data_IF_046362952263
#
_entry.id   IF_046362952263
#
_cell.length_a   1.000
_cell.length_b   1.000
_cell.length_c   1.000
_cell.angle_alpha   90.00
_cell.angle_beta   90.00
_cell.angle_gamma   90.00
#
_symmetry.space_group_name_H-M   'P 1'
#
loop_
_entity.id
_entity.type
_entity.pdbx_description
1 polymer ?
#
# COMPACT_ATOMS: atom_id res chain seq x y z
N UNK A 1 13.32 -5.60 -15.96
CA UNK A 1 12.26 -6.09 -15.66
C UNK A 1 12.43 -6.95 -14.12
N UNK A 2 11.53 -6.81 -13.51
CA UNK A 2 11.39 -7.57 -12.03
C UNK A 2 11.04 -8.96 -12.15
N UNK A 3 11.92 -9.90 -11.75
CA UNK A 3 11.42 -11.26 -12.10
C UNK A 3 10.13 -11.68 -11.22
N UNK A 4 10.18 -11.11 -9.79
CA UNK A 4 8.54 -10.85 -9.26
C UNK A 4 7.55 -10.95 -10.39
N UNK A 5 7.41 -10.32 -11.29
CA UNK A 5 6.74 -9.45 -12.26
C UNK A 5 5.58 -10.76 -12.95
N UNK A 6 6.62 -12.56 -13.03
CA UNK A 6 6.62 -13.69 -12.89
C UNK A 6 5.84 -14.39 -12.46
N UNK A 7 5.85 -13.79 -11.09
CA UNK A 7 4.79 -14.64 -9.75
C UNK A 7 3.44 -14.46 -9.92
N UNK A 8 2.49 -14.92 -10.83
CA UNK A 8 1.25 -14.85 -10.98
C UNK A 8 0.51 -15.26 -10.16
N UNK A 9 -0.84 -14.96 -9.51
CA UNK A 9 -1.47 -15.57 -8.61
C UNK A 9 -3.08 -14.80 -9.03
N UNK A 10 -4.03 -16.22 -8.81
CA UNK A 10 -5.57 -15.74 -9.00
C UNK A 10 -6.24 -15.31 -7.85
N UNK A 11 -5.37 -14.99 -6.46
CA UNK A 11 -6.15 -14.84 -5.54
C UNK A 11 -5.17 -13.63 -4.47
N UNK A 12 -5.87 -12.75 -3.62
CA UNK A 12 -5.41 -12.07 -2.69
C UNK A 12 -5.27 -13.26 -1.41
N UNK A 13 -3.73 -12.68 -1.33
CA UNK A 13 -3.02 -13.98 -0.49
C UNK A 13 -1.86 -13.45 0.51
N UNK A 14 -1.16 -13.65 1.81
CA UNK A 14 -0.34 -14.25 2.43
C UNK A 14 0.51 -15.54 1.89
N UNK A 15 2.12 -15.18 1.64
CA UNK A 15 2.73 -15.76 1.12
C UNK A 15 3.61 -16.54 2.57
N UNK A 16 2.92 -18.39 2.53
CA UNK A 16 4.19 -18.67 4.00
C UNK A 16 4.91 -19.91 2.95
N UNK A 17 6.36 -19.76 3.58
CA UNK A 17 7.20 -20.81 3.01
C UNK A 17 6.55 -22.33 3.84
N UNK A 18 6.67 -23.27 3.14
CA UNK A 18 5.92 -24.37 3.97
C UNK A 18 7.27 -25.63 2.81
N UNK A 19 8.51 -25.71 3.82
CA UNK A 19 9.26 -26.03 3.16
C UNK A 19 10.57 -25.91 1.99
N UNK A 20 9.91 -26.78 0.92
CA UNK A 20 10.35 -25.74 -0.44
C UNK A 20 9.40 -25.30 -1.39
N UNK A 21 8.51 -25.11 -0.58
CA UNK A 21 7.22 -24.61 -1.23
C UNK A 21 6.79 -23.16 -1.02
N UNK A 22 5.73 -22.66 -1.33
CA UNK A 22 5.17 -21.16 -0.87
C UNK A 22 3.87 -21.59 -0.80
N UNK A 23 2.86 -21.75 0.12
CA UNK A 23 1.59 -21.98 0.57
C UNK A 23 1.19 -20.37 0.44
N UNK A 24 -0.52 -20.73 0.13
CA UNK A 24 -0.79 -19.57 0.42
C UNK A 24 -2.45 -18.93 1.21
N UNK A 25 -1.84 -18.44 2.34
CA UNK A 25 -2.42 -18.42 3.39
C UNK A 25 -3.59 -16.68 3.20
N UNK A 26 -4.35 -16.82 4.27
CA UNK A 26 -5.16 -15.26 4.26
C UNK A 26 -4.65 -14.11 4.43
N UNK A 27 -5.64 -12.85 4.22
CA UNK A 27 -4.40 -11.72 4.21
C UNK A 27 -4.69 -10.64 5.67
N UNK A 28 -3.83 -10.75 6.26
CA UNK A 28 -3.72 -10.10 7.49
C UNK A 28 -3.56 -8.26 7.77
N UNK A 29 -4.47 -7.54 7.98
CA UNK A 29 -4.27 -6.37 8.87
C UNK A 29 -3.11 -6.20 10.32
N UNK A 30 -2.78 -5.69 10.36
CA UNK A 30 -1.93 -5.63 11.32
C UNK A 30 -2.02 -4.20 12.13
N UNK A 31 -2.87 -3.93 13.33
CA UNK A 31 -3.36 -2.11 13.97
C UNK A 31 -2.27 -2.70 14.84
N UNK A 32 -1.03 -1.08 14.91
CA UNK A 32 -0.19 -1.36 15.87
C UNK A 32 -0.55 -0.02 16.82
N UNK A 33 -2.26 0.68 16.60
CA UNK A 33 -2.45 1.32 17.44
C UNK A 33 -2.08 3.04 16.33
N UNK A 34 -2.26 4.19 16.65
CA UNK A 34 -1.78 5.20 16.20
C UNK A 34 -0.48 5.76 16.38
N UNK A 35 0.83 5.76 15.70
CA UNK A 35 2.06 6.67 16.26
C UNK A 35 1.74 7.73 17.12
N UNK A 36 2.32 8.04 18.18
CA UNK A 36 2.09 8.95 18.95
C UNK A 36 1.18 9.02 19.92
N UNK A 37 0.20 7.94 19.84
CA UNK A 37 -0.98 7.68 21.21
C UNK A 37 -0.49 6.95 21.84
N UNK A 38 -0.93 6.92 23.28
CA UNK A 38 -0.57 5.56 24.57
C UNK A 38 -0.86 4.40 23.93
N UNK A 39 -1.57 4.20 23.09
CA UNK A 39 -1.47 2.39 22.72
C UNK A 39 -0.87 1.95 21.38
N UNK A 40 0.07 2.68 20.75
CA UNK A 40 0.97 2.61 19.92
C UNK A 40 1.94 1.42 20.53
N UNK A 41 1.90 0.45 20.10
CA UNK A 41 2.71 -0.72 20.21
C UNK A 41 2.23 -1.50 21.39
N UNK A 42 1.12 -0.89 21.62
CA UNK A 42 0.85 -1.58 23.35
C UNK A 42 -0.27 -3.05 22.80
N UNK A 43 -0.87 -2.89 22.07
CA UNK A 43 -2.10 -4.01 21.46
C UNK A 43 -1.52 -3.99 20.24
N UNK A 44 -1.02 -5.30 19.82
CA UNK A 44 -1.22 -5.91 18.27
C UNK A 44 -2.59 -6.25 18.00
N UNK A 45 -3.36 -5.67 17.05
CA UNK A 45 -4.63 -6.42 16.34
C UNK A 45 -4.43 -7.01 15.31
N UNK A 46 -4.55 -7.79 15.19
CA UNK A 46 -4.41 -9.01 13.77
C UNK A 46 -5.73 -9.25 13.31
N UNK A 47 -6.33 -8.60 12.19
CA UNK A 47 -7.43 -8.38 11.37
C UNK A 47 -7.09 -9.75 10.01
N UNK A 48 -8.14 -10.83 9.87
CA UNK A 48 -8.15 -11.47 8.63
C UNK A 48 -8.83 -10.82 7.56
N UNK A 49 -8.38 -10.61 6.95
CA UNK A 49 -9.61 -10.11 5.48
C UNK A 49 -9.34 -10.41 3.64
N UNK A 50 -9.61 -10.28 2.89
CA UNK A 50 -10.21 -11.44 1.95
C UNK A 50 -10.51 -12.76 1.87
N UNK A 51 -10.55 -13.05 0.94
CA UNK A 51 -10.06 -13.51 -0.31
C UNK A 51 -10.55 -12.91 -1.24
N UNK A 52 -10.25 -12.02 -2.45
CA UNK A 52 -10.48 -11.13 -3.12
C UNK A 52 -10.14 -11.96 -5.13
N UNK A 53 -11.15 -12.18 -5.56
CA UNK A 53 -10.97 -12.39 -6.98
C UNK A 53 -10.27 -11.46 -8.04
N UNK A 54 -11.26 -10.11 -7.89
CA UNK A 54 -10.86 -9.18 -8.50
C UNK A 54 -9.84 -7.62 -7.48
N UNK A 55 -9.39 -7.16 -8.72
CA UNK A 55 -9.11 -5.75 -8.08
C UNK A 55 -9.76 -4.67 -7.71
N UNK A 56 -10.93 -4.57 -8.02
CA UNK A 56 -12.09 -4.23 -7.59
C UNK A 56 -12.66 -3.96 -6.51
N UNK A 57 -13.03 -5.76 -6.46
CA UNK A 57 -13.70 -6.47 -4.81
C UNK A 57 -12.92 -6.09 -3.84
N UNK A 58 -11.12 -6.18 -4.32
CA UNK A 58 -10.28 -5.61 -3.18
C UNK A 58 -10.26 -4.43 -2.99
N UNK A 59 -10.54 -3.48 -3.84
CA UNK A 59 -10.46 -1.68 -3.73
C UNK A 59 -11.39 -1.50 -2.59
N UNK A 60 -12.72 -2.08 -3.11
CA UNK A 60 -14.04 -2.01 -2.29
C UNK A 60 -13.96 -1.89 -0.83
N UNK A 61 -14.01 -2.95 -0.77
CA UNK A 61 -13.07 -3.45 0.68
C UNK A 61 -12.39 -2.15 1.14
N UNK A 62 -11.34 -2.04 0.51
CA UNK A 62 -10.37 -0.74 1.56
C UNK A 62 -10.93 0.41 1.59
N UNK A 63 -12.09 0.55 0.80
CA UNK A 63 -13.07 1.72 0.71
C UNK A 63 -13.57 1.71 1.88
N UNK A 64 -14.26 0.32 2.11
CA UNK A 64 -15.27 0.48 3.27
C UNK A 64 -14.73 0.22 4.20
N UNK A 65 -13.57 -0.34 4.50
CA UNK A 65 -13.14 -0.99 6.04
C UNK A 65 -11.90 0.35 6.70
N UNK A 66 -12.31 1.57 5.88
CA UNK A 66 -11.30 2.71 6.65
C UNK A 66 -12.53 2.84 8.10
N UNK A 67 -12.32 2.47 9.41
CA UNK A 67 -12.51 2.79 10.16
C UNK A 67 -12.89 4.23 10.58
N UNK A 68 -11.81 5.11 10.38
CA UNK A 68 -11.59 6.39 11.08
C UNK A 68 -10.65 7.44 9.48
N UNK A 69 -11.83 6.93 8.84
CA UNK A 69 -11.73 8.24 7.08
C UNK A 69 -12.00 8.96 7.28
N UNK A 70 -11.20 9.86 8.48
CA UNK A 70 -10.88 11.30 8.23
C UNK A 70 -9.54 11.22 7.51
N UNK A 71 -9.70 11.66 6.06
CA UNK A 71 -8.43 11.81 5.14
C UNK A 71 -8.31 13.50 5.48
N UNK A 72 -9.26 14.42 6.55
CA UNK A 72 -9.61 15.70 6.44
C UNK A 72 -10.31 16.11 7.94
N UNK A 73 -9.80 16.74 8.88
CA UNK A 73 -10.77 16.53 10.07
C UNK A 73 -12.79 17.30 9.44
N UNK A 74 -12.61 17.82 8.09
CA UNK A 74 -14.45 18.13 7.61
C UNK A 74 -14.69 16.43 7.57
N UNK A 75 -16.05 16.44 8.11
CA UNK A 75 -16.55 15.15 7.40
C UNK A 75 -17.14 15.42 5.54
N UNK A 76 -17.43 16.34 5.95
CA UNK A 76 -17.86 16.47 4.25
C UNK A 76 -16.55 16.86 2.81
N UNK A 77 -15.76 16.88 3.51
CA UNK A 77 -14.20 16.50 2.41
C UNK A 77 -14.16 15.05 2.47
N UNK A 78 -14.40 14.49 3.61
CA UNK A 78 -14.14 12.57 3.51
C UNK A 78 -15.48 12.11 2.62
N UNK A 79 -16.71 12.76 2.54
CA UNK A 79 -17.89 12.09 1.94
C UNK A 79 -17.56 12.52 0.70
N UNK A 80 -16.98 13.45 -0.22
CA UNK A 80 -16.58 13.92 -1.07
C UNK A 80 -15.65 12.94 -1.10
N UNK A 81 -14.46 13.15 -1.00
CA UNK A 81 -13.63 12.04 -1.27
C UNK A 81 -13.99 10.87 -1.58
N UNK A 82 -14.42 10.13 -0.69
CA UNK A 82 -15.43 9.01 -0.86
C UNK A 82 -16.10 9.09 -1.89
N UNK A 83 -16.77 9.38 -2.72
CA UNK A 83 -17.55 9.74 -3.89
C UNK A 83 -16.57 9.54 -4.93
N UNK A 84 -15.81 9.93 -5.03
CA UNK A 84 -14.67 10.41 -5.63
C UNK A 84 -13.72 9.20 -5.98
N UNK A 85 -13.61 8.56 -5.15
CA UNK A 85 -12.97 7.31 -5.03
C UNK A 85 -13.62 6.22 -5.47
N UNK A 86 -14.82 5.78 -5.05
CA UNK A 86 -15.60 4.83 -5.65
C UNK A 86 -15.79 5.18 -6.91
N UNK A 87 -16.73 6.31 -7.62
CA UNK A 87 -16.78 6.56 -9.12
C UNK A 87 -15.34 6.16 -9.37
N UNK A 88 -14.30 6.39 -9.16
CA UNK A 88 -12.68 6.14 -9.84
C UNK A 88 -12.80 4.54 -9.85
N UNK A 89 -12.82 4.01 -8.82
CA UNK A 89 -13.12 2.39 -8.44
C UNK A 89 -13.52 1.75 -9.64
N UNK A 90 -15.22 2.06 -9.62
CA UNK A 90 -16.19 1.58 -10.63
C UNK A 90 -15.71 1.98 -12.40
N UNK A 91 -14.62 3.20 -12.55
CA UNK A 91 -14.26 3.32 -13.90
C UNK A 91 -12.96 2.67 -14.18
N UNK A 92 -12.34 1.43 -13.30
CA UNK A 92 -11.24 0.59 -13.27
C UNK A 92 -11.66 0.01 -14.57
N UNK A 93 -10.93 -0.03 -15.43
CA UNK A 93 -11.52 -1.55 -16.27
C UNK A 93 -11.49 -2.49 -15.73
N UNK A 94 -12.36 -3.50 -16.13
CA UNK A 94 -12.61 -4.97 -15.57
C UNK A 94 -11.60 -5.43 -16.06
N UNK A 95 -10.05 -5.90 -15.28
CA UNK A 95 -9.14 -6.24 -15.42
C UNK A 95 -8.89 -7.74 -16.18
N UNK A 96 -10.60 -7.97 -16.92
CA UNK A 96 -10.05 -9.41 -17.14
C UNK A 96 -10.99 -9.27 -18.57
N UNK A 97 -10.22 -9.20 -19.64
CA UNK A 97 -10.75 -9.03 -20.78
C UNK A 97 -10.14 -10.18 -22.01
N UNK A 98 -9.65 -11.43 -21.10
CA UNK A 98 -9.45 -12.91 -21.88
C UNK A 98 -10.29 -13.81 -21.32
N UNK A 99 -10.87 -14.75 -22.02
CA UNK A 99 -10.60 -16.41 -21.05
C UNK A 99 -9.88 -16.80 -20.44
N UNK A 100 -8.75 -16.30 -20.82
CA UNK A 100 -7.24 -16.93 -20.32
C UNK A 100 -6.52 -16.28 -19.50
N UNK A 101 -6.57 -14.87 -19.49
CA UNK A 101 -5.83 -13.93 -18.51
C UNK A 101 -6.37 -13.33 -17.40
N UNK A 102 -6.24 -14.13 -16.23
CA UNK A 102 -6.73 -14.27 -15.20
C UNK A 102 -6.16 -12.73 -14.48
N UNK A 103 -7.06 -11.99 -13.62
CA UNK A 103 -6.47 -10.83 -12.96
C UNK A 103 -5.59 -11.35 -12.29
N UNK A 104 -4.03 -10.39 -12.89
CA UNK A 104 -3.21 -11.40 -12.51
C UNK A 104 -2.64 -10.21 -10.70
N UNK A 105 -2.65 -11.19 -9.51
CA UNK A 105 -1.92 -11.05 -8.48
C UNK A 105 -0.39 -10.79 -8.22
N UNK A 106 0.39 -10.21 -8.30
CA UNK A 106 1.98 -9.99 -8.20
C UNK A 106 2.59 -9.75 -6.80
N UNK A 107 3.50 -10.76 -6.30
CA UNK A 107 4.19 -10.50 -5.00
C UNK A 107 4.59 -9.05 -5.02
N UNK A 108 4.63 -8.62 -3.66
CA UNK A 108 4.77 -7.03 -3.55
C UNK A 108 4.85 -7.50 -1.93
N UNK A 109 5.94 -6.34 -1.52
CA UNK A 109 6.14 -6.10 0.03
C UNK A 109 5.31 -5.10 0.50
N UNK A 110 5.00 -5.35 2.00
CA UNK A 110 4.04 -4.95 2.76
C UNK A 110 4.35 -3.23 3.02
N UNK A 111 5.57 -3.03 3.10
CA UNK A 111 6.05 -1.57 3.51
C UNK A 111 6.73 -1.60 2.04
N UNK A 112 6.76 -0.84 1.36
CA UNK A 112 7.69 0.14 0.09
C UNK A 112 7.95 1.11 0.44
N UNK A 113 8.61 1.73 1.56
CA UNK A 113 9.17 2.97 1.91
C UNK A 113 10.82 2.67 1.94
N UNK A 114 11.06 4.12 2.38
CA UNK A 114 12.27 4.18 1.85
C UNK A 114 13.62 3.12 2.55
N UNK A 115 13.04 3.25 4.17
CA UNK A 115 13.38 2.77 4.56
C UNK A 115 14.04 1.15 4.38
N UNK A 116 13.41 0.42 3.79
CA UNK A 116 13.67 -0.75 3.40
C UNK A 116 13.81 -1.09 1.63
N UNK A 117 14.75 -0.03 1.13
CA UNK A 117 15.11 -0.23 -0.24
C UNK A 117 16.95 0.78 0.39
N UNK A 118 17.60 -0.58 0.32
CA UNK A 118 18.88 -0.08 0.19
C UNK A 118 19.62 0.28 -1.28
N UNK A 119 20.79 1.12 -1.08
CA UNK A 119 21.73 1.52 -2.21
C UNK A 119 22.88 1.68 -1.84
N UNK A 120 23.43 1.28 -3.14
CA UNK A 120 25.56 1.44 -3.32
C UNK A 120 25.12 3.20 -3.34
N UNK A 121 26.71 3.61 -3.02
CA UNK A 121 27.60 4.84 -2.74
C UNK A 121 27.29 5.53 -4.03
N UNK A 122 26.80 5.02 -5.69
CA UNK A 122 26.50 5.54 -6.47
C UNK A 122 24.65 5.97 -6.83
N UNK A 123 24.01 5.42 -5.89
CA UNK A 123 22.27 5.06 -5.53
C UNK A 123 21.88 4.41 -6.61
N UNK A 124 22.55 3.24 -6.38
CA UNK A 124 21.52 2.35 -7.36
C UNK A 124 20.89 1.06 -6.27
N UNK A 125 19.82 0.87 -6.65
CA UNK A 125 18.97 -0.21 -5.74
C UNK A 125 19.87 -1.39 -5.55
N UNK A 126 20.30 -2.04 -4.51
CA UNK A 126 21.31 -3.22 -4.49
C UNK A 126 20.38 -4.17 -3.75
N UNK A 127 19.44 -3.76 -3.20
CA UNK A 127 18.89 -4.67 -2.44
C UNK A 127 17.29 -4.14 -2.07
N UNK A 128 15.87 -4.89 -1.80
CA UNK A 128 14.70 -4.41 -0.81
C UNK A 128 14.44 -5.65 0.08
N UNK A 129 14.63 -5.07 1.29
CA UNK A 129 14.45 -5.71 2.36
C UNK A 129 13.01 -5.55 3.20
N UNK A 130 13.11 -6.38 4.41
CA UNK A 130 11.60 -6.50 5.11
C UNK A 130 10.43 -6.99 4.48
N UNK A 131 10.96 -8.30 3.82
CA UNK A 131 9.87 -9.57 3.38
C UNK A 131 9.07 -10.13 4.34
N UNK A 132 8.58 -9.26 5.38
CA UNK A 132 8.08 -10.43 6.21
C UNK A 132 6.51 -9.48 6.23
N UNK A 133 5.45 -10.82 5.97
CA UNK A 133 3.62 -10.85 6.13
C UNK A 133 3.68 -10.34 4.50
N UNK A 134 4.53 -10.16 3.37
CA UNK A 134 4.33 -10.67 1.91
C UNK A 134 2.96 -11.30 1.52
N UNK A 135 2.31 -10.30 0.66
CA UNK A 135 1.05 -10.31 0.18
C UNK A 135 1.13 -10.34 -1.16
N UNK A 136 0.10 -11.03 -1.48
CA UNK A 136 -0.10 -10.60 -3.23
C UNK A 136 -1.19 -9.79 -3.61
N UNK A 137 -0.98 -8.85 -4.26
CA UNK A 137 -1.50 -7.69 -4.69
C UNK A 137 -2.28 -7.35 -5.96
N UNK A 138 -2.80 -6.49 -6.26
CA UNK A 138 -3.19 -6.27 -7.56
C UNK A 138 -2.06 -5.75 -8.76
N UNK A 139 -1.87 -6.77 -9.40
CA UNK A 139 -0.51 -6.72 -10.23
C UNK A 139 -0.68 -5.43 -10.99
N UNK A 140 -1.22 -4.54 -11.53
CA UNK A 140 -1.72 -3.21 -12.18
C UNK A 140 -1.07 -2.30 -11.11
N UNK A 141 -1.72 -2.06 -10.11
CA UNK A 141 -1.96 -0.88 -9.13
C UNK A 141 -0.59 -1.20 -8.25
N UNK A 142 -0.31 -2.31 -8.09
CA UNK A 142 1.04 -2.01 -7.62
C UNK A 142 2.54 -2.00 -8.12
N UNK A 143 2.82 -2.14 -9.19
CA UNK A 143 3.93 -2.08 -9.84
C UNK A 143 3.84 -0.61 -10.48
N UNK A 144 2.26 -0.08 -10.67
CA UNK A 144 2.61 1.53 -11.04
C UNK A 144 2.02 2.53 -9.97
N UNK A 145 1.85 1.79 -8.51
CA UNK A 145 1.61 2.83 -7.49
C UNK A 145 3.38 3.56 -6.97
N UNK A 146 3.29 4.65 -7.51
CA UNK A 146 4.56 5.46 -6.92
C UNK A 146 4.57 5.77 -5.60
N UNK A 147 5.89 4.74 -4.91
CA UNK A 147 6.02 4.94 -3.66
C UNK A 147 5.66 5.84 -3.11
N UNK A 148 4.81 6.10 -1.97
CA UNK A 148 4.63 7.32 -0.96
C UNK A 148 5.32 7.80 -0.90
N UNK A 149 6.77 7.71 -0.17
CA UNK A 149 7.74 8.40 -0.08
C UNK A 149 8.35 9.27 -1.31
N UNK A 150 8.23 8.97 -2.58
CA UNK A 150 8.67 9.96 -3.70
C UNK A 150 7.42 10.46 -3.78
N UNK A 151 6.26 10.32 -3.60
CA UNK A 151 5.29 11.20 -4.20
C UNK A 151 4.71 12.25 -3.03
N UNK A 152 5.47 11.92 -1.79
CA UNK A 152 5.35 13.01 -0.40
C UNK A 152 5.77 14.63 -1.22
N UNK A 153 6.60 14.75 -1.90
CA UNK A 153 7.57 16.02 -2.41
C UNK A 153 6.37 16.27 -3.06
N UNK A 154 5.60 15.86 -3.73
CA UNK A 154 4.24 15.92 -4.72
C UNK A 154 3.39 16.85 -3.68
N UNK A 155 3.16 16.98 -2.69
CA UNK A 155 2.19 17.71 -2.08
C UNK A 155 2.40 18.94 -1.45
N UNK A 156 2.06 19.71 -2.08
CA UNK A 156 2.03 20.93 -1.94
C UNK A 156 1.39 21.58 -0.60
N UNK A 157 0.56 20.68 0.27
CA UNK A 157 0.16 21.97 1.11
C UNK A 157 1.22 21.25 2.04
N UNK A 158 1.84 20.20 2.35
CA UNK A 158 3.11 20.34 3.50
C UNK A 158 4.17 21.03 2.94
N UNK A 159 4.38 21.58 2.12
CA UNK A 159 5.19 22.85 1.97
C UNK A 159 4.36 24.22 2.20
N UNK A 160 3.53 24.52 1.79
CA UNK A 160 2.51 25.60 2.18
C UNK A 160 2.36 25.88 3.82
N UNK A 161 2.11 24.82 4.73
CA UNK A 161 1.86 24.58 6.10
C UNK A 161 3.25 24.84 6.61
N UNK A 162 4.11 25.04 6.33
CA UNK A 162 5.85 25.63 6.42
C UNK A 162 5.83 27.08 6.68
N UNK A 163 4.75 27.79 6.67
CA UNK A 163 5.23 29.36 6.88
C UNK A 163 5.38 29.69 8.16
N UNK A 164 5.51 28.69 9.06
CA UNK A 164 6.83 29.30 10.53
C UNK A 164 8.05 29.77 9.76
N UNK A 165 8.29 30.90 10.00
CA UNK A 165 9.33 31.57 9.82
C UNK A 165 10.19 30.31 10.03
N UNK A 166 11.23 29.94 8.78
CA UNK A 166 12.73 29.03 9.27
C UNK A 166 13.18 30.62 9.98
N UNK A 167 13.67 30.23 10.92
CA UNK A 167 15.07 30.68 12.00
C UNK A 167 16.25 30.36 11.07
N UNK A 168 16.88 30.80 10.03
CA UNK A 168 17.75 30.03 9.16
C UNK A 168 19.04 30.30 10.20
N UNK A 169 19.14 29.25 11.01
CA UNK A 169 20.50 29.37 11.93
C UNK A 169 21.46 28.50 10.45
N UNK A 170 21.89 29.20 9.62
CA UNK A 170 23.12 28.96 9.21
C UNK A 170 24.66 29.28 10.02
N UNK A 171 25.38 28.51 10.37
CA UNK A 171 26.69 28.76 10.75
C UNK A 171 27.65 29.47 9.30
N UNK A 172 28.08 30.91 10.16
CA UNK A 172 29.27 31.77 9.01
C UNK A 172 30.31 30.85 9.03
#
# INVERSE_FOLDING_TARGET
MSQLQELEFNHVGSLFPTGNALIRGPCYRLDYGTFGTKDYGRVLKVEKFGSFTSSQAYLQYCLASRPDGEIYRNPSINAGAQKILDMAISCLPHFTTDESADATFVVGPRDFNWQNIMTDDAGNVTSIVDWDNVQTKTGRLWYSTIPRWIATDWNLALYRLSTYPLLEHSPE
#
